data_IF_258992089917
#
_entry.id   IF_258992089917
#
_cell.length_a   1.000
_cell.length_b   1.000
_cell.length_c   1.000
_cell.angle_alpha   90.00
_cell.angle_beta   90.00
_cell.angle_gamma   90.00
#
_symmetry.space_group_name_H-M   'P 1'
#
loop_
_entity.id
_entity.type
_entity.pdbx_description
1 polymer ?
#
# COMPACT_ATOMS: atom_id res chain seq x y z
N UNK A 1 -4.15 -34.90 3.54
CA UNK A 1 -2.65 -34.85 3.30
C UNK A 1 -2.35 -32.96 3.48
N UNK A 2 -1.00 -32.68 3.98
CA UNK A 2 -0.73 -30.78 4.28
C UNK A 2 -0.06 -30.86 2.87
N UNK A 3 -0.17 -30.52 1.80
CA UNK A 3 0.66 -29.69 0.56
C UNK A 3 1.08 -28.56 0.75
N UNK A 4 2.29 -28.03 0.16
CA UNK A 4 2.74 -27.16 -0.33
C UNK A 4 2.35 -26.62 -1.49
N UNK A 5 1.49 -25.62 -1.71
CA UNK A 5 0.98 -24.85 -3.23
C UNK A 5 1.84 -23.33 -3.23
N UNK A 6 2.04 -23.15 -4.05
CA UNK A 6 3.02 -21.60 -4.62
C UNK A 6 1.57 -20.82 -4.60
N UNK A 7 1.89 -19.62 -3.94
CA UNK A 7 1.07 -18.18 -3.74
C UNK A 7 1.31 -17.25 -4.35
N UNK A 8 2.67 -16.39 -3.73
CA UNK A 8 3.05 -15.81 -4.32
C UNK A 8 4.44 -15.70 -4.81
N UNK A 9 4.83 -15.45 -6.09
CA UNK A 9 6.27 -15.19 -7.17
C UNK A 9 7.45 -14.50 -6.40
N UNK A 10 8.07 -15.00 -6.14
CA UNK A 10 9.71 -14.56 -5.39
C UNK A 10 9.48 -13.40 -6.15
N UNK A 11 9.54 -12.68 -7.28
CA UNK A 11 9.89 -11.09 -7.50
C UNK A 11 8.56 -9.96 -6.87
N UNK A 12 7.29 -10.93 -6.77
CA UNK A 12 6.60 -9.88 -5.74
C UNK A 12 6.38 -9.96 -4.53
N UNK A 13 7.18 -10.72 -3.84
CA UNK A 13 7.60 -11.27 -2.35
C UNK A 13 9.14 -9.86 -2.39
N UNK A 14 9.80 -10.01 -3.03
CA UNK A 14 10.81 -8.59 -3.15
C UNK A 14 10.49 -7.84 -3.29
N UNK A 15 9.73 -7.21 -4.14
CA UNK A 15 9.28 -5.65 -4.21
C UNK A 15 8.46 -5.28 -2.93
N UNK A 16 7.63 -6.16 -2.55
CA UNK A 16 6.73 -6.30 -1.32
C UNK A 16 7.47 -6.14 -0.16
N UNK A 17 8.88 -6.48 0.53
CA UNK A 17 10.02 -6.86 1.77
C UNK A 17 10.67 -5.45 1.33
N UNK A 18 11.45 -5.09 -0.02
CA UNK A 18 11.64 -3.57 0.04
C UNK A 18 10.72 -2.88 0.78
N UNK A 19 9.69 -2.63 -0.18
CA UNK A 19 8.99 -1.33 -0.57
C UNK A 19 8.75 -0.86 1.42
N UNK A 20 7.87 -2.07 2.14
CA UNK A 20 7.87 -1.69 3.53
C UNK A 20 8.58 -1.07 4.16
N UNK A 21 9.40 -1.31 4.34
CA UNK A 21 10.76 -0.79 4.85
C UNK A 21 11.01 0.84 4.51
N UNK A 22 11.18 0.66 3.29
CA UNK A 22 11.87 2.57 2.68
C UNK A 22 10.52 3.15 2.87
N UNK A 23 9.08 2.63 2.52
CA UNK A 23 8.10 3.51 2.52
C UNK A 23 7.74 3.97 4.20
N UNK A 24 7.74 3.18 5.10
CA UNK A 24 8.19 3.06 6.59
C UNK A 24 8.76 4.26 7.01
N UNK A 25 10.60 4.41 6.83
CA UNK A 25 11.09 5.10 6.84
C UNK A 25 11.33 6.55 6.12
N UNK A 26 10.44 6.61 4.98
CA UNK A 26 9.90 7.74 4.15
C UNK A 26 8.96 8.63 4.97
N UNK A 27 7.57 7.22 5.57
CA UNK A 27 7.34 8.46 6.90
C UNK A 27 7.58 9.09 7.86
N UNK A 28 8.49 8.35 8.20
CA UNK A 28 9.16 8.49 9.77
C UNK A 28 10.23 10.14 8.99
N UNK A 29 11.10 9.85 7.79
CA UNK A 29 11.50 11.00 7.89
C UNK A 29 10.87 12.07 7.30
N UNK A 30 9.42 11.77 6.66
CA UNK A 30 8.97 13.17 6.68
C UNK A 30 8.19 13.84 7.61
N UNK A 31 8.23 12.94 8.94
CA UNK A 31 7.68 13.76 10.10
C UNK A 31 8.65 14.66 10.47
N UNK A 32 9.77 14.23 10.13
CA UNK A 32 11.05 15.37 10.49
C UNK A 32 10.83 16.55 10.19
N UNK A 33 10.64 16.43 8.85
CA UNK A 33 10.33 17.27 8.02
C UNK A 33 9.21 18.68 7.88
N UNK A 34 7.76 18.01 8.32
CA UNK A 34 6.99 18.23 8.76
C UNK A 34 7.14 18.85 10.10
N UNK A 35 7.99 18.41 11.16
CA UNK A 35 7.98 18.96 12.39
C UNK A 35 9.14 20.06 12.36
N UNK A 36 9.78 20.06 11.48
CA UNK A 36 10.87 21.69 11.15
C UNK A 36 9.22 22.81 9.81
N UNK A 37 8.31 22.50 9.48
CA UNK A 37 7.83 23.23 8.86
C UNK A 37 6.10 23.07 8.90
N UNK A 38 5.87 23.89 9.70
CA UNK A 38 4.20 23.48 10.16
C UNK A 38 3.48 23.96 9.35
N UNK A 39 3.72 24.36 7.91
CA UNK A 39 2.42 25.00 6.92
C UNK A 39 1.28 24.10 6.90
N UNK A 40 0.58 23.11 7.60
CA UNK A 40 -0.52 22.23 7.52
C UNK A 40 -1.28 22.86 9.13
N UNK A 41 -1.27 24.04 9.60
CA UNK A 41 -2.78 24.33 10.03
C UNK A 41 -3.60 24.38 9.22
N UNK A 42 -5.02 23.59 10.03
CA UNK A 42 -6.34 24.27 9.90
C UNK A 42 -6.56 24.92 10.56
N UNK A 43 -6.79 26.14 9.33
CA UNK A 43 -7.08 27.09 10.45
C UNK A 43 -7.99 28.20 9.43
N UNK A 44 -9.07 29.24 9.56
CA UNK A 44 -9.99 30.15 8.50
C UNK A 44 -8.58 31.73 8.85
N UNK A 45 -8.29 32.20 8.48
CA UNK A 45 -7.25 33.56 8.10
C UNK A 45 -6.21 33.60 9.24
N UNK A 46 -6.52 33.99 9.87
CA UNK A 46 -5.13 33.86 11.06
C UNK A 46 -5.33 33.47 12.51
N UNK A 47 -6.52 32.11 12.48
CA UNK A 47 -6.94 31.15 13.44
C UNK A 47 -6.67 30.02 13.11
N UNK A 48 -5.52 29.92 14.31
CA UNK A 48 -5.15 28.50 13.93
C UNK A 48 -6.41 27.22 14.87
N UNK A 49 -6.84 26.43 13.93
CA UNK A 49 -7.82 25.67 14.72
C UNK A 49 -7.75 24.41 14.79
N UNK A 50 -6.71 23.58 13.67
CA UNK A 50 -6.24 22.75 14.33
C UNK A 50 -4.54 22.79 14.03
N UNK A 51 -3.68 22.04 14.86
CA UNK A 51 -2.36 21.38 14.20
C UNK A 51 -2.59 19.98 14.30
N UNK A 52 -2.56 19.37 12.96
CA UNK A 52 -2.20 18.39 12.78
C UNK A 52 -1.77 17.21 13.93
N UNK A 53 -0.08 17.65 14.08
CA UNK A 53 0.54 17.00 15.60
C UNK A 53 0.95 18.28 16.39
N UNK A 54 0.57 18.61 17.27
CA UNK A 54 0.77 18.94 18.47
C UNK A 54 2.22 18.88 18.94
N UNK A 55 2.97 20.04 20.04
CA UNK A 55 4.12 19.48 20.38
C UNK A 55 4.21 18.68 20.96
N UNK A 56 3.22 18.02 22.17
CA UNK A 56 3.12 17.05 22.93
C UNK A 56 3.34 15.52 22.37
N UNK A 57 3.10 15.65 20.30
CA UNK A 57 3.07 14.52 20.30
C UNK A 57 4.64 14.15 20.08
N UNK A 58 5.62 15.24 19.61
CA UNK A 58 6.81 15.07 19.02
C UNK A 58 7.51 14.83 20.35
N UNK A 59 7.14 15.65 21.64
CA UNK A 59 7.46 15.34 22.54
C UNK A 59 7.99 13.90 23.32
N UNK A 60 6.33 13.06 23.45
CA UNK A 60 6.20 11.56 23.53
C UNK A 60 6.57 10.84 22.53
N UNK A 61 7.44 10.88 21.38
CA UNK A 61 7.89 10.23 20.68
C UNK A 61 9.32 10.39 20.27
N UNK A 62 10.17 11.82 21.06
CA UNK A 62 11.29 11.88 21.28
C UNK A 62 11.89 12.59 19.91
N UNK A 63 11.26 12.76 18.46
CA UNK A 63 11.26 13.31 17.32
C UNK A 63 12.62 14.58 17.45
N UNK A 64 13.41 14.41 16.67
CA UNK A 64 14.18 15.95 16.94
C UNK A 64 14.05 16.86 15.81
N UNK A 65 13.98 17.82 15.83
CA UNK A 65 13.84 18.93 15.53
C UNK A 65 15.20 19.23 13.92
N UNK A 66 15.34 18.29 13.54
CA UNK A 66 16.76 18.31 12.40
C UNK A 66 15.88 18.50 10.82
N UNK A 67 15.57 19.76 10.47
CA UNK A 67 14.90 19.35 8.91
C UNK A 67 16.47 18.81 7.97
N UNK A 68 17.03 19.27 7.98
CA UNK A 68 18.37 18.98 7.13
C UNK A 68 18.38 17.13 7.08
N UNK A 69 18.71 16.42 8.57
CA UNK A 69 18.86 14.99 8.22
C UNK A 69 17.76 14.64 7.86
N UNK A 70 16.59 14.73 7.79
CA UNK A 70 15.28 14.25 7.55
C UNK A 70 15.27 14.43 6.13
N UNK A 71 15.52 15.33 5.52
CA UNK A 71 15.30 15.61 3.90
C UNK A 71 16.49 14.71 3.48
N UNK A 72 17.79 14.69 3.89
CA UNK A 72 18.49 14.09 3.79
C UNK A 72 18.53 12.11 3.73
N UNK A 73 17.52 12.02 4.82
CA UNK A 73 16.88 10.30 4.65
C UNK A 73 16.06 10.09 3.34
N UNK A 74 15.06 11.33 4.00
CA UNK A 74 13.62 11.08 2.70
C UNK A 74 14.54 10.99 1.21
N UNK A 75 15.22 11.68 0.83
CA UNK A 75 15.71 12.08 -0.96
C UNK A 75 16.65 10.40 -0.85
N UNK A 76 17.00 9.79 -0.21
CA UNK A 76 17.93 8.88 0.02
C UNK A 76 17.03 7.86 -0.59
N UNK A 77 15.71 7.81 0.47
CA UNK A 77 15.19 6.39 0.01
C UNK A 77 13.79 7.39 -0.95
N UNK A 78 13.49 8.01 -1.40
CA UNK A 78 12.90 8.38 -2.16
C UNK A 78 13.50 7.69 -3.77
N UNK A 79 14.74 7.83 -3.76
CA UNK A 79 15.41 7.45 -5.00
C UNK A 79 15.22 5.32 -4.94
N UNK A 80 14.76 5.07 -3.88
CA UNK A 80 14.88 3.09 -3.59
C UNK A 80 13.47 3.16 -3.68
N UNK A 81 12.87 3.99 -3.47
CA UNK A 81 11.33 3.99 -3.62
C UNK A 81 10.88 3.96 -5.52
N UNK A 82 11.67 5.07 -6.21
CA UNK A 82 10.87 4.99 -7.17
C UNK A 82 11.55 4.05 -8.11
N UNK A 83 12.50 3.86 -7.73
CA UNK A 83 13.67 2.23 -8.61
C UNK A 83 12.55 1.34 -8.47
N UNK A 84 12.45 0.90 -7.10
CA UNK A 84 12.02 -0.22 -6.99
C UNK A 84 10.23 -0.31 -7.45
N UNK A 85 9.39 0.73 -6.87
CA UNK A 85 8.23 1.09 -7.83
C UNK A 85 8.50 0.95 -9.34
N UNK A 86 9.34 1.26 -10.14
CA UNK A 86 9.71 1.56 -11.45
C UNK A 86 9.71 0.29 -11.72
N UNK A 87 10.42 -0.38 -10.85
CA UNK A 87 10.97 -2.07 -11.37
C UNK A 87 9.43 -2.58 -11.87
N UNK A 88 8.43 -2.73 -10.55
CA UNK A 88 7.08 -3.10 -9.94
C UNK A 88 6.40 -3.02 -11.29
N UNK A 89 6.51 -2.00 -11.63
CA UNK A 89 5.59 -1.41 -13.01
C UNK A 89 5.40 -2.06 -13.88
N UNK A 90 7.11 -2.23 -14.20
CA UNK A 90 7.72 -2.86 -15.31
C UNK A 90 7.62 -4.28 -15.40
N UNK A 91 7.91 -5.44 -14.21
CA UNK A 91 7.29 -6.30 -13.95
C UNK A 91 6.09 -6.64 -14.31
N UNK A 92 4.82 -5.77 -13.66
CA UNK A 92 3.52 -6.01 -14.45
C UNK A 92 2.79 -5.92 -15.73
N UNK A 93 3.39 -4.76 -16.55
CA UNK A 93 3.85 -4.46 -17.64
C UNK A 93 4.20 -5.36 -18.74
N UNK A 94 5.31 -6.21 -18.15
CA UNK A 94 5.69 -7.64 -19.08
C UNK A 94 5.34 -8.40 -18.94
N UNK A 95 4.83 -8.73 -17.75
CA UNK A 95 3.91 -10.26 -17.05
C UNK A 95 2.66 -10.42 -17.59
N UNK A 96 1.58 -9.13 -18.15
CA UNK A 96 0.58 -9.04 -18.45
C UNK A 96 -0.63 -9.06 -17.00
N UNK A 97 0.10 -9.11 -15.75
CA UNK A 97 -0.47 -9.46 -14.85
C UNK A 97 -1.24 -7.80 -14.14
N UNK A 98 -1.36 -6.79 -14.86
CA UNK A 98 -1.62 -5.21 -14.72
C UNK A 98 -3.19 -6.05 -15.08
N UNK A 99 -3.79 -6.46 -15.67
CA UNK A 99 -4.73 -6.38 -16.55
C UNK A 99 -5.70 -7.17 -14.96
N UNK A 100 -5.46 -7.65 -14.29
CA UNK A 100 -5.50 -8.79 -13.10
C UNK A 100 -6.04 -7.66 -11.91
N UNK A 101 -4.93 -6.44 -12.00
CA UNK A 101 -5.32 -5.51 -10.76
C UNK A 101 -6.26 -4.58 -10.82
N UNK A 102 -7.20 -3.95 -12.07
CA UNK A 102 -7.30 -3.19 -12.47
C UNK A 102 -8.96 -3.09 -12.14
N UNK A 103 -9.63 -2.09 -11.24
CA UNK A 103 -11.03 -2.30 -11.03
C UNK A 103 -11.76 -2.53 -11.98
N UNK A 104 -12.79 -3.49 -11.78
CA UNK A 104 -14.22 -3.69 -12.86
C UNK A 104 -15.26 -3.08 -12.31
N UNK A 105 -16.27 -2.62 -12.72
CA UNK A 105 -17.48 -2.14 -12.64
C UNK A 105 -18.27 -2.62 -11.18
N UNK A 106 -17.76 -3.74 -11.22
CA UNK A 106 -18.29 -4.68 -9.74
C UNK A 106 -17.57 -4.53 -8.65
N UNK A 107 -16.44 -4.25 -9.00
CA UNK A 107 -15.48 -4.34 -7.32
C UNK A 107 -15.83 -3.01 -6.43
N UNK A 108 -16.33 -1.97 -6.97
CA UNK A 108 -16.91 -1.10 -5.61
C UNK A 108 -17.73 -1.69 -4.75
N UNK A 109 -18.54 -2.38 -5.44
CA UNK A 109 -19.72 -3.44 -4.75
C UNK A 109 -19.64 -4.27 -4.18
N UNK A 110 -18.08 -5.23 -4.53
CA UNK A 110 -17.57 -5.89 -3.76
C UNK A 110 -16.87 -5.71 -2.59
N UNK A 111 -15.95 -4.01 -2.90
CA UNK A 111 -14.97 -3.37 -1.64
C UNK A 111 -16.05 -3.64 -0.17
N UNK A 112 -17.11 -2.96 -1.13
CA UNK A 112 -18.20 -2.71 0.51
C UNK A 112 -18.88 -4.33 0.95
N UNK A 113 -18.95 -5.05 0.14
CA UNK A 113 -19.33 -6.34 0.43
C UNK A 113 -17.65 -6.83 1.60
N UNK A 114 -16.83 -6.73 1.24
CA UNK A 114 -15.77 -7.04 1.59
C UNK A 114 -15.08 -6.53 3.29
N UNK A 115 -15.52 -4.64 3.46
CA UNK A 115 -15.44 -4.45 4.60
C UNK A 115 -16.66 -4.92 5.41
N UNK A 116 -17.50 -4.98 4.98
CA UNK A 116 -18.95 -5.61 5.72
C UNK A 116 -18.70 -6.65 6.47
N UNK A 117 -18.01 -7.37 5.62
CA UNK A 117 -17.73 -9.02 6.10
C UNK A 117 -16.45 -8.65 6.92
N UNK A 118 -15.37 -8.10 6.66
CA UNK A 118 -14.33 -7.41 7.83
C UNK A 118 -14.51 -7.32 8.84
N UNK A 119 -15.49 -6.21 8.96
CA UNK A 119 -15.87 -5.39 10.47
C UNK A 119 -17.06 -6.71 10.87
N UNK A 120 -17.42 -7.37 10.13
CA UNK A 120 -18.62 -8.63 11.23
C UNK A 120 -19.73 -8.58 10.58
N UNK A 121 -20.61 -7.88 9.76
CA UNK A 121 -21.83 -7.45 9.83
C UNK A 121 -22.49 -8.29 8.76
N UNK A 122 -21.70 -9.12 7.74
CA UNK A 122 -21.95 -9.69 6.45
C UNK A 122 -21.18 -11.03 6.80
N UNK A 123 -21.84 -12.14 6.90
CA UNK A 123 -21.77 -13.73 6.97
C UNK A 123 -21.67 -14.35 4.96
N UNK A 124 -21.89 -13.07 4.41
CA UNK A 124 -21.94 -14.00 2.79
C UNK A 124 -20.59 -13.81 2.28
N UNK A 125 -20.16 -15.31 1.76
CA UNK A 125 -18.88 -16.09 0.76
C UNK A 125 -18.98 -14.88 -0.20
N UNK A 126 -17.12 -14.58 -0.26
CA UNK A 126 -16.86 -14.38 -0.61
C UNK A 126 -16.45 -14.44 -2.48
N UNK A 127 -16.89 -13.31 -3.44
CA UNK A 127 -16.63 -14.13 -4.94
C UNK A 127 -14.85 -14.99 -4.56
N UNK A 128 -15.16 -15.88 -5.22
CA UNK A 128 -13.91 -16.92 -5.96
C UNK A 128 -13.19 -16.50 -7.35
N UNK A 129 -12.34 -15.41 -7.04
CA UNK A 129 -11.67 -14.89 -7.93
C UNK A 129 -9.80 -14.93 -7.45
N UNK A 130 -9.09 -14.63 -8.14
CA UNK A 130 -7.40 -14.68 -8.18
C UNK A 130 -7.55 -13.43 -6.92
N UNK A 131 -8.22 -12.12 -7.29
CA UNK A 131 -7.94 -11.12 -6.29
C UNK A 131 -9.73 -10.72 -5.83
N UNK A 132 -10.11 -10.29 -4.93
CA UNK A 132 -11.39 -9.53 -4.52
C UNK A 132 -11.67 -8.30 -4.82
N UNK A 133 -12.47 -7.60 -5.26
CA UNK A 133 -12.68 -6.58 -5.76
C UNK A 133 -12.27 -5.07 -4.34
N UNK A 134 -11.93 -5.80 -2.91
CA UNK A 134 -11.43 -4.76 -2.10
C UNK A 134 -9.85 -4.67 -2.77
N UNK A 135 -9.28 -6.06 -3.03
CA UNK A 135 -7.78 -5.85 -3.48
C UNK A 135 -7.39 -5.45 -4.25
N UNK A 136 -8.40 -5.53 -5.67
CA UNK A 136 -7.91 -4.62 -6.82
C UNK A 136 -8.01 -3.28 -6.63
N UNK A 137 -9.05 -2.47 -5.89
CA UNK A 137 -9.12 -1.21 -5.52
C UNK A 137 -8.03 -0.88 -4.50
N UNK A 138 -7.56 -2.03 -3.46
CA UNK A 138 -6.20 -1.25 -2.71
C UNK A 138 -5.12 -1.43 -3.24
N UNK A 139 -4.54 -2.32 -4.20
CA UNK A 139 -3.74 -3.01 -5.09
C UNK A 139 -3.95 -1.36 -6.33
N UNK A 140 -4.75 -1.02 -6.45
CA UNK A 140 -4.85 -0.02 -8.04
C UNK A 140 -4.86 1.37 -7.05
N UNK A 141 -4.72 2.31 -5.83
CA UNK A 141 -4.91 2.74 -5.06
C UNK A 141 -3.90 2.68 -4.79
N UNK A 142 -2.90 2.34 -3.91
CA UNK A 142 -1.66 1.86 -3.64
C UNK A 142 -0.40 2.24 -5.22
N UNK A 143 -0.68 1.87 -6.29
CA UNK A 143 0.17 2.18 -6.93
C UNK A 143 -0.22 3.71 -7.62
N UNK A 144 -1.14 4.15 -7.55
CA UNK A 144 -1.66 5.39 -8.29
C UNK A 144 -1.21 6.22 -7.12
N UNK A 145 -1.36 6.11 -5.98
CA UNK A 145 -0.59 6.75 -4.61
C UNK A 145 1.06 6.55 -5.14
N UNK A 146 1.69 5.95 -5.12
CA UNK A 146 2.98 5.73 -5.39
C UNK A 146 3.02 6.36 -6.49
N UNK A 147 2.46 6.67 -7.80
CA UNK A 147 2.70 7.62 -8.61
C UNK A 147 2.51 8.50 -8.50
N UNK A 148 1.38 9.67 -7.82
CA UNK A 148 1.10 10.47 -7.14
C UNK A 148 1.77 11.44 -6.28
N UNK A 149 2.82 10.47 -5.43
CA UNK A 149 3.90 10.58 -4.37
C UNK A 149 5.49 11.12 -5.15
N UNK A 150 5.44 10.71 -5.89
CA UNK A 150 6.35 10.36 -7.07
C UNK A 150 6.44 11.92 -7.87
N UNK A 151 5.17 12.51 -8.15
CA UNK A 151 5.21 13.65 -8.89
C UNK A 151 4.82 14.78 -7.83
N UNK A 152 4.30 14.71 -6.63
CA UNK A 152 4.24 15.63 -6.07
C UNK A 152 5.79 15.96 -5.29
N UNK A 153 6.24 14.60 -4.99
CA UNK A 153 7.58 14.57 -4.22
C UNK A 153 8.09 15.52 -5.70
N UNK A 154 8.66 15.66 -6.51
CA UNK A 154 9.44 16.06 -7.84
C UNK A 154 9.44 17.45 -8.02
N UNK A 155 8.00 17.54 -7.96
CA UNK A 155 7.57 19.18 -7.37
C UNK A 155 8.19 19.69 -6.57
N UNK A 156 8.24 19.34 -5.56
CA UNK A 156 8.53 19.53 -3.95
C UNK A 156 10.35 19.88 -4.10
N UNK A 157 10.77 18.84 -4.73
CA UNK A 157 12.01 18.65 -4.41
C UNK A 157 12.93 19.40 -5.38
N UNK A 158 12.71 19.73 -6.71
CA UNK A 158 12.62 20.94 -7.66
C UNK A 158 11.88 21.59 -8.15
N UNK A 159 11.21 22.52 -7.68
CA UNK A 159 10.26 23.08 -7.83
C UNK A 159 10.13 23.92 -9.62
N UNK A 160 11.67 24.60 -9.42
CA UNK A 160 12.13 25.76 -10.54
C UNK A 160 12.19 24.75 -11.72
N UNK A 161 13.44 23.56 -12.11
CA UNK A 161 13.28 22.55 -12.88
C UNK A 161 12.21 22.23 -13.56
N UNK A 162 11.30 21.57 -11.93
CA UNK A 162 9.74 20.94 -12.21
C UNK A 162 8.91 21.96 -12.68
N UNK A 163 8.87 23.46 -12.83
CA UNK A 163 7.99 24.26 -12.60
C UNK A 163 6.36 24.12 -13.21
N UNK A 164 6.31 23.64 -14.67
CA UNK A 164 5.09 23.34 -14.82
C UNK A 164 4.65 21.82 -14.15
N UNK A 165 5.35 20.76 -13.75
CA UNK A 165 4.43 19.75 -12.73
C UNK A 165 3.87 20.81 -11.34
N UNK A 166 4.92 21.61 -10.93
CA UNK A 166 4.44 22.08 -9.56
C UNK A 166 3.32 22.93 -10.15
N UNK A 167 3.02 23.90 -11.41
CA UNK A 167 1.81 24.35 -11.82
C UNK A 167 0.74 23.78 -12.02
N UNK A 168 0.66 22.45 -12.52
CA UNK A 168 -0.23 21.23 -13.11
C UNK A 168 -0.95 21.13 -11.37
N UNK A 169 0.00 20.84 -10.12
CA UNK A 169 -0.12 20.35 -9.50
C UNK A 169 -0.75 21.69 -8.41
N UNK A 170 -1.07 22.72 -8.87
CA UNK A 170 -1.77 23.87 -7.99
C UNK A 170 -0.55 24.94 -7.22
N UNK A 171 0.88 24.93 -7.89
CA UNK A 171 1.81 25.67 -6.91
C UNK A 171 2.23 24.48 -6.61
N UNK A 172 3.75 25.21 -5.10
CA UNK A 172 4.39 24.83 -4.28
C UNK A 172 3.86 23.63 -3.16
N UNK A 173 2.81 25.12 -2.29
CA UNK A 173 1.97 25.13 -1.60
C UNK A 173 0.73 23.54 -1.88
N UNK A 174 0.19 23.56 -3.02
CA UNK A 174 -0.90 22.20 -3.14
C UNK A 174 0.23 21.27 -3.09
N UNK A 175 1.19 21.03 -3.69
CA UNK A 175 1.77 20.36 -4.12
C UNK A 175 2.34 19.80 -2.87
N UNK A 176 2.64 20.41 -1.91
CA UNK A 176 2.98 19.72 -0.46
C UNK A 176 2.00 19.58 0.20
N UNK A 177 0.37 19.82 0.10
CA UNK A 177 -0.62 19.36 1.15
C UNK A 177 -0.86 17.67 -0.23
N UNK A 178 -0.89 18.11 -1.41
CA UNK A 178 -1.06 16.46 -1.68
C UNK A 178 -0.28 15.66 -1.44
N UNK A 179 1.26 16.01 -1.44
CA UNK A 179 2.10 14.97 -1.03
C UNK A 179 1.61 14.31 0.72
N UNK A 180 0.93 15.48 1.70
CA UNK A 180 1.36 15.37 2.79
C UNK A 180 -0.19 14.50 3.13
N UNK A 181 -1.26 14.41 2.17
CA UNK A 181 -2.36 13.46 1.97
C UNK A 181 -2.25 12.40 1.25
N UNK A 182 -1.46 12.46 0.76
CA UNK A 182 -0.90 11.02 0.45
C UNK A 182 -0.14 9.98 1.53
N UNK A 183 0.54 10.53 2.03
CA UNK A 183 1.29 10.23 3.30
C UNK A 183 0.40 9.56 4.47
N UNK A 184 -0.54 10.38 4.87
CA UNK A 184 -2.16 9.88 5.47
C UNK A 184 -2.51 9.26 4.98
N UNK A 185 -2.81 8.78 3.55
CA UNK A 185 -3.00 7.86 3.01
C UNK A 185 -2.43 6.52 3.29
N UNK A 186 -0.95 6.53 3.28
CA UNK A 186 -0.36 5.13 2.95
C UNK A 186 -0.30 4.92 4.63
N UNK A 187 -0.48 5.55 5.47
CA UNK A 187 -0.13 5.55 7.21
C UNK A 187 -1.82 4.50 7.25
N UNK A 188 -3.08 5.11 6.91
CA UNK A 188 -4.44 4.43 6.55
C UNK A 188 -3.98 3.18 6.26
N UNK A 189 -3.56 2.91 5.06
CA UNK A 189 -3.31 1.92 4.24
C UNK A 189 -2.65 0.41 4.88
N UNK A 190 -1.34 0.85 5.45
CA UNK A 190 -0.21 0.26 6.80
C UNK A 190 -1.19 0.01 7.63
N UNK A 191 -2.34 0.48 8.33
CA UNK A 191 -3.00 0.06 9.61
C UNK A 191 -4.16 -1.04 9.29
N UNK A 192 -4.66 -0.18 8.38
CA UNK A 192 -5.85 -1.35 7.25
C UNK A 192 -5.26 -2.98 6.79
N UNK A 193 -3.97 -2.54 6.42
CA UNK A 193 -3.25 -3.58 5.72
C UNK A 193 -2.92 -4.43 7.10
N UNK A 194 -2.28 -4.16 7.81
CA UNK A 194 -1.81 -5.09 8.78
C UNK A 194 -2.53 -5.49 9.92
N UNK A 195 -3.90 -4.71 10.29
CA UNK A 195 -5.02 -5.62 10.61
C UNK A 195 -5.77 -6.87 9.64
N UNK A 196 -5.47 -6.26 8.34
CA UNK A 196 -6.23 -7.65 7.17
C UNK A 196 -5.15 -8.87 7.68
N UNK A 197 -3.97 -8.87 7.97
CA UNK A 197 -2.57 -9.65 7.61
C UNK A 197 -3.01 -10.21 9.10
N UNK A 198 -3.31 -9.59 10.02
CA UNK A 198 -3.99 -10.04 11.88
C UNK A 198 -4.67 -11.05 11.50
N UNK A 199 -5.46 -10.66 11.13
CA UNK A 199 -7.15 -11.10 10.55
C UNK A 199 -7.13 -12.55 9.93
N UNK A 200 -6.00 -12.28 8.96
CA UNK A 200 -6.03 -13.76 7.93
C UNK A 200 -5.50 -15.11 8.17
N UNK A 201 -4.52 -14.40 9.48
CA UNK A 201 -3.13 -15.52 10.53
C UNK A 201 -2.03 -15.93 9.77
N UNK A 202 -1.89 -16.84 10.49
CA UNK A 202 -0.06 -17.11 10.23
C UNK A 202 -0.52 -17.65 8.98
N UNK A 203 -0.93 -18.93 8.21
CA UNK A 203 -0.82 -19.22 6.92
C UNK A 203 -0.56 -18.42 6.08
N UNK A 204 -1.01 -16.93 5.87
CA UNK A 204 -0.63 -15.75 4.86
C UNK A 204 0.25 -14.68 5.09
N UNK A 205 0.25 -14.76 6.30
CA UNK A 205 1.61 -14.92 6.79
C UNK A 205 3.04 -14.97 6.16
N UNK A 206 3.35 -16.03 6.47
CA UNK A 206 4.28 -17.08 6.11
C UNK A 206 4.05 -17.38 4.45
N UNK A 207 3.01 -17.55 3.74
CA UNK A 207 2.93 -17.42 2.74
C UNK A 207 3.81 -16.22 1.60
N UNK A 208 3.40 -14.78 2.24
CA UNK A 208 4.13 -13.79 1.63
C UNK A 208 6.10 -14.03 2.07
N UNK A 209 6.18 -14.42 3.03
CA UNK A 209 7.49 -14.49 3.14
C UNK A 209 8.17 -16.17 2.53
N UNK A 210 7.66 -16.70 2.71
CA UNK A 210 8.07 -17.70 2.31
C UNK A 210 7.62 -18.24 0.46
N UNK A 211 6.76 -17.75 0.23
CA UNK A 211 6.09 -17.64 -1.37
C UNK A 211 5.25 -19.12 -1.39
N UNK A 212 4.81 -19.57 0.35
CA UNK A 212 3.82 -21.04 -0.18
C UNK A 212 3.33 -21.06 1.17
N UNK A 213 1.64 -21.69 0.57
CA UNK A 213 0.86 -22.00 1.68
C UNK A 213 0.88 -23.21 2.33
N UNK A 214 0.22 -23.81 3.56
CA UNK A 214 0.09 -25.12 3.82
C UNK A 214 -1.38 -25.17 3.12
N UNK A 215 -1.76 -26.22 2.60
CA UNK A 215 -3.37 -26.53 2.18
C UNK A 215 -3.47 -27.96 2.63
N UNK A 216 -4.75 -28.07 2.83
CA UNK A 216 -5.32 -29.36 3.41
C UNK A 216 -6.06 -30.08 2.41
N UNK A 217 -5.39 -31.36 2.01
CA UNK A 217 -5.89 -31.66 0.81
C UNK A 217 -6.73 -32.98 0.85
N UNK A 218 -7.94 -33.42 0.93
CA UNK A 218 -8.82 -34.37 1.00
C UNK A 218 -8.06 -35.44 0.17
N UNK A 219 -7.52 -36.39 1.07
CA UNK A 219 -7.18 -37.16 0.09
C UNK A 219 -7.60 -38.29 -0.61
N UNK A 220 -8.96 -38.26 -0.73
CA UNK A 220 -10.04 -39.31 -1.50
C UNK A 220 -10.68 -38.51 -2.79
N UNK A 221 -10.62 -37.32 -2.85
CA UNK A 221 -11.22 -36.55 -3.77
C UNK A 221 -9.79 -35.22 -4.44
N UNK A 222 -8.83 -35.45 -3.84
CA UNK A 222 -7.89 -34.42 -4.15
C UNK A 222 -8.18 -32.89 -4.05
N UNK A 223 -9.23 -32.89 -3.35
CA UNK A 223 -10.05 -31.49 -3.27
C UNK A 223 -9.00 -30.31 -2.19
N UNK A 224 -9.30 -29.29 -2.37
CA UNK A 224 -8.42 -28.81 -1.23
C UNK A 224 -9.50 -28.32 -0.40
N UNK A 225 -9.15 -28.50 0.92
CA UNK A 225 -10.04 -27.54 1.75
C UNK A 225 -9.62 -26.37 2.20
N UNK A 226 -10.12 -25.34 1.47
CA UNK A 226 -9.67 -24.21 1.70
C UNK A 226 -10.19 -23.53 2.82
N UNK A 227 -9.33 -22.93 3.67
CA UNK A 227 -9.23 -22.33 4.93
C UNK A 227 -10.09 -21.65 4.97
N UNK A 228 -10.56 -20.01 6.08
CA UNK A 228 -11.91 -19.53 5.54
C UNK A 228 -10.90 -18.37 5.07
N UNK A 229 -9.79 -18.23 4.91
CA UNK A 229 -9.61 -16.91 4.37
C UNK A 229 -8.62 -17.41 2.65
N UNK A 230 -8.57 -18.71 2.15
CA UNK A 230 -8.36 -18.96 0.74
C UNK A 230 -8.81 -18.17 -0.07
N UNK A 231 -9.03 -17.28 -0.33
CA UNK A 231 -9.10 -16.84 -1.86
C UNK A 231 -8.67 -17.57 -2.75
N UNK A 232 -8.64 -18.07 -3.89
CA UNK A 232 -8.33 -19.33 -4.71
C UNK A 232 -6.93 -19.55 -5.02
N UNK A 233 -6.24 -20.16 -4.54
CA UNK A 233 -4.75 -20.08 -5.29
C UNK A 233 -4.81 -20.07 -7.01
N UNK A 234 -3.77 -18.79 -7.33
CA UNK A 234 -3.41 -18.98 -8.45
C UNK A 234 -3.71 -20.03 -9.35
N UNK A 235 -3.60 -21.40 -9.09
CA UNK A 235 -3.23 -22.10 -10.14
C UNK A 235 -4.73 -23.17 -10.37
N UNK A 236 -5.84 -22.70 -10.13
CA UNK A 236 -7.10 -23.25 -10.47
C UNK A 236 -6.91 -23.13 -12.28
N UNK A 237 -6.11 -22.57 -13.22
CA UNK A 237 -6.19 -22.73 -13.93
C UNK A 237 -5.09 -23.90 -14.77
N UNK A 238 -4.72 -24.95 -13.67
CA UNK A 238 -3.69 -26.18 -14.21
C UNK A 238 -4.18 -27.44 -14.48
N UNK A 239 -5.62 -27.71 -14.10
CA UNK A 239 -6.15 -28.94 -14.59
C UNK A 239 -7.49 -29.09 -15.70
N UNK A 240 -6.80 -28.39 -16.51
CA UNK A 240 -7.90 -28.83 -17.92
C UNK A 240 -7.00 -29.35 -18.71
N UNK A 241 -6.90 -30.95 -18.29
CA UNK A 241 -6.19 -32.18 -19.39
C UNK A 241 -7.35 -32.22 -20.11
N UNK A 242 -7.20 -31.28 -21.27
CA UNK A 242 -7.35 -32.37 -22.59
C UNK A 242 -6.88 -31.65 -23.85
#
# INVERSE_FOLDING_TARGET
MKQLVEKHPLAIRWFHWVNFPVLSLMIWSGLWIYWANDVYRLGWGNTTLLKFFPQSFYEAFNIPFQLAKGMSWHFVLMWVFFLNGLLYVLYTLFSGEWRYLLPTRHSFKEAIQVVLHDLGMSKKPLPVRKFNGAQQIAYTSVILMGVGSVLSGLAIYKPVQFAWLTQLLGGYEFARIIHFALTIGYVLFFVVHIAQVVRAGWNNFRAMVAGFEIVEVDPTTHEIKSGPTSGPAADASLSSTK
#
